data_IF_962174536620
#
_entry.id   IF_962174536620
#
_cell.length_a   1.000
_cell.length_b   1.000
_cell.length_c   1.000
_cell.angle_alpha   90.00
_cell.angle_beta   90.00
_cell.angle_gamma   90.00
#
_symmetry.space_group_name_H-M   'P 1'
#
loop_
_entity.id
_entity.type
_entity.pdbx_description
1 polymer ?
#
# COMPACT_ATOMS: atom_id res chain seq x y z
N UNK A 1 38.72 20.75 6.96
CA UNK A 1 38.13 19.91 6.15
C UNK A 1 37.44 18.70 6.68
N UNK A 2 37.89 18.16 7.73
CA UNK A 2 37.63 16.79 8.68
C UNK A 2 35.70 17.46 8.76
N UNK A 3 35.57 18.58 9.35
CA UNK A 3 34.32 18.55 10.08
C UNK A 3 33.34 18.84 9.14
N UNK A 4 33.42 18.76 7.76
CA UNK A 4 32.90 19.00 7.02
C UNK A 4 32.28 17.52 6.12
N UNK A 5 33.51 17.05 6.15
CA UNK A 5 33.21 15.63 5.56
C UNK A 5 32.64 15.27 6.30
N UNK A 6 32.39 15.35 7.90
CA UNK A 6 31.68 14.28 8.76
C UNK A 6 30.10 14.61 8.50
N UNK A 7 29.50 16.09 8.56
CA UNK A 7 28.66 16.39 7.98
C UNK A 7 28.05 16.10 6.76
N UNK A 8 28.98 15.84 5.75
CA UNK A 8 28.40 15.24 4.82
C UNK A 8 28.21 13.80 4.30
N UNK A 9 28.62 13.19 5.70
CA UNK A 9 28.63 11.73 5.57
C UNK A 9 27.44 11.60 6.14
N UNK A 10 27.39 12.27 7.46
CA UNK A 10 26.14 12.16 8.32
C UNK A 10 24.90 12.20 7.60
N UNK A 11 25.04 13.40 6.18
CA UNK A 11 23.66 13.97 5.22
C UNK A 11 23.62 13.26 4.53
N UNK A 12 24.48 12.07 3.58
CA UNK A 12 24.59 11.05 3.20
C UNK A 12 23.74 9.89 3.96
N UNK A 13 24.02 9.59 4.75
CA UNK A 13 23.86 8.61 5.64
C UNK A 13 21.91 8.67 5.89
N UNK A 14 21.48 9.76 6.14
CA UNK A 14 20.37 10.19 6.33
C UNK A 14 19.36 10.13 5.21
N UNK A 15 20.04 10.45 3.88
CA UNK A 15 19.62 10.48 2.61
C UNK A 15 19.54 8.98 2.28
N UNK A 16 20.36 7.98 2.87
CA UNK A 16 19.50 6.95 2.44
C UNK A 16 18.48 6.35 2.90
N UNK A 17 17.40 6.90 2.47
CA UNK A 17 15.54 6.44 2.36
C UNK A 17 15.85 4.84 1.95
N UNK A 18 15.81 3.96 2.11
CA UNK A 18 15.46 2.70 1.14
C UNK A 18 14.57 2.66 0.69
N UNK A 19 14.39 2.56 -0.94
CA UNK A 19 13.74 2.24 -1.96
C UNK A 19 13.63 0.92 -1.64
N UNK A 20 12.90 0.36 -0.67
CA UNK A 20 11.75 -0.59 -0.28
C UNK A 20 11.08 -0.36 -1.82
N UNK A 21 11.58 -1.50 -2.66
CA UNK A 21 10.25 -1.99 -4.20
C UNK A 21 9.00 -1.71 -3.08
N UNK A 22 8.21 -1.50 -3.74
CA UNK A 22 6.69 -1.53 -3.25
C UNK A 22 5.84 -2.77 -3.62
N UNK A 23 5.82 -3.30 -2.70
CA UNK A 23 5.46 -5.15 -2.82
C UNK A 23 3.98 -5.01 -3.70
N UNK A 24 3.61 -5.63 -4.77
CA UNK A 24 2.26 -5.33 -5.32
C UNK A 24 1.51 -6.79 -4.50
N UNK A 25 0.38 -6.65 -4.52
CA UNK A 25 -0.39 -7.48 -4.40
C UNK A 25 -2.02 -7.51 -5.34
N UNK A 26 -2.29 -8.73 -5.66
CA UNK A 26 -3.37 -8.76 -6.96
C UNK A 26 -4.24 -9.98 -5.83
N UNK A 27 -5.22 -9.06 -5.96
CA UNK A 27 -6.78 -10.13 -5.21
C UNK A 27 -7.97 -10.22 -6.22
N UNK A 28 -7.62 -12.06 -6.46
CA UNK A 28 -8.37 -12.42 -7.57
C UNK A 28 -9.65 -13.13 -6.69
N UNK A 29 -10.65 -12.98 -7.59
CA UNK A 29 -11.74 -13.66 -6.41
C UNK A 29 -13.06 -13.15 -7.09
N UNK A 30 -14.53 -13.41 -6.00
CA UNK A 30 -15.72 -12.82 -7.17
C UNK A 30 -16.75 -12.14 -5.78
N UNK A 31 -17.70 -11.77 -6.68
CA UNK A 31 -18.64 -10.75 -5.44
C UNK A 31 -18.46 -11.39 -3.90
N UNK A 32 -18.48 -12.50 -3.70
CA UNK A 32 -18.30 -13.22 -2.20
C UNK A 32 -17.63 -12.39 -1.63
N UNK A 33 -16.65 -13.02 -2.25
CA UNK A 33 -15.11 -12.47 -1.56
C UNK A 33 -14.84 -11.40 -1.48
N UNK A 34 -15.84 -10.15 -2.40
CA UNK A 34 -15.75 -8.84 -1.94
C UNK A 34 -16.25 -8.27 -1.39
N UNK A 35 -17.91 -8.94 -0.81
CA UNK A 35 -18.15 -8.73 0.26
C UNK A 35 -19.84 -8.07 -0.05
N UNK A 36 -20.24 -8.87 -1.14
CA UNK A 36 -21.26 -8.47 -1.92
C UNK A 36 -22.62 -8.67 -1.15
N UNK A 37 -23.45 -7.65 -1.02
CA UNK A 37 -24.75 -7.31 0.10
C UNK A 37 -23.89 -7.05 1.24
N UNK A 38 -23.02 -6.29 1.50
CA UNK A 38 -22.66 -5.53 2.72
C UNK A 38 -21.87 -4.30 2.62
N UNK A 39 -22.11 -3.38 3.60
CA UNK A 39 -20.98 -2.13 3.55
C UNK A 39 -19.73 -2.22 2.99
N UNK A 40 -18.82 -3.28 3.26
CA UNK A 40 -17.63 -3.77 3.35
C UNK A 40 -17.11 -3.74 1.46
N UNK A 41 -18.16 -4.10 1.09
CA UNK A 41 -18.21 -4.01 -0.89
C UNK A 41 -17.37 -2.75 -1.04
N UNK A 42 -18.12 -1.91 -0.52
CA UNK A 42 -17.68 -0.37 -1.14
C UNK A 42 -16.24 0.11 -0.36
N UNK A 43 -16.11 -0.30 0.82
CA UNK A 43 -15.08 0.01 1.81
C UNK A 43 -13.74 0.83 1.33
N UNK A 44 -13.79 2.08 1.35
CA UNK A 44 -12.21 2.52 1.11
C UNK A 44 -12.27 2.32 -0.46
N UNK A 45 -12.58 2.50 -1.47
CA UNK A 45 -12.35 1.74 -2.96
C UNK A 45 -11.61 2.73 -3.66
N UNK A 46 -11.32 3.75 -3.00
CA UNK A 46 -10.40 4.64 -3.61
C UNK A 46 -8.89 4.34 -2.58
N UNK A 47 -8.45 3.42 -2.24
CA UNK A 47 -7.53 3.45 -1.67
C UNK A 47 -6.67 1.90 -2.19
N UNK A 48 -7.18 1.55 -3.24
CA UNK A 48 -6.84 0.00 -4.21
C UNK A 48 -7.50 0.62 -5.46
N UNK A 49 -6.75 -0.51 -6.35
CA UNK A 49 -6.64 -0.19 -7.84
C UNK A 49 -7.34 -1.14 -8.35
N UNK A 50 -8.54 -1.14 -8.18
CA UNK A 50 -9.85 -2.11 -9.15
C UNK A 50 -9.76 -1.73 -10.84
N UNK A 51 -9.25 -2.85 -11.11
CA UNK A 51 -8.68 -3.07 -13.28
C UNK A 51 -10.15 -3.17 -13.48
N UNK A 52 -10.96 -3.46 -12.81
CA UNK A 52 -12.16 -3.28 -13.75
C UNK A 52 -13.48 -2.19 -13.38
N UNK A 53 -13.01 -1.06 -13.09
CA UNK A 53 -13.72 0.01 -12.58
C UNK A 53 -14.88 0.10 -12.30
N UNK A 54 -15.72 -1.01 -11.14
CA UNK A 54 -16.44 -1.37 -10.46
C UNK A 54 -16.91 -0.41 -9.72
N UNK A 55 -15.92 0.05 -8.61
CA UNK A 55 -15.86 0.78 -7.87
C UNK A 55 -16.05 0.00 -6.20
N UNK A 56 -14.78 -1.24 -6.68
CA UNK A 56 -14.96 -2.32 -5.29
C UNK A 56 -13.96 -2.19 -4.11
N UNK A 57 -13.93 -1.83 -3.14
CA UNK A 57 -12.59 -2.18 -2.35
C UNK A 57 -12.95 -3.29 -1.53
N UNK A 58 -14.55 -3.52 -0.71
CA UNK A 58 -14.01 -4.98 -0.39
C UNK A 58 -13.18 -5.56 1.08
N UNK A 59 -12.85 -6.68 0.61
CA UNK A 59 -11.66 -7.48 1.19
C UNK A 59 -10.57 -6.98 0.95
N UNK A 60 -10.05 -6.61 -0.42
CA UNK A 60 -8.64 -5.72 -0.34
C UNK A 60 -8.50 -4.95 0.25
N UNK A 61 -9.58 -3.99 0.05
CA UNK A 61 -9.02 -2.27 0.87
C UNK A 61 -8.47 -2.68 1.79
N UNK A 62 -9.96 -3.77 2.95
CA UNK A 62 -9.19 -4.13 4.34
C UNK A 62 -8.03 -4.70 4.71
N UNK A 63 -7.41 -5.54 3.41
CA UNK A 63 -6.28 -6.12 3.64
C UNK A 63 -5.21 -4.82 3.40
N UNK A 64 -5.65 -3.90 2.49
CA UNK A 64 -4.76 -2.41 2.81
C UNK A 64 -4.93 -1.73 3.94
N UNK A 65 -5.84 -1.79 4.46
CA UNK A 65 -5.70 -0.66 5.70
C UNK A 65 -4.95 -1.51 7.15
N UNK A 66 -4.67 -2.71 6.86
CA UNK A 66 -4.30 -3.58 7.74
C UNK A 66 -3.00 -3.74 7.46
N UNK A 67 -2.37 -3.83 6.27
CA UNK A 67 -1.06 -3.29 5.58
C UNK A 67 -0.56 -2.15 6.12
N UNK A 68 -1.07 -0.68 5.82
CA UNK A 68 -0.87 0.50 6.20
C UNK A 68 -0.31 0.45 8.09
N UNK A 69 -1.54 -0.15 8.83
CA UNK A 69 -1.38 -0.35 9.95
C UNK A 69 -0.10 -0.70 10.46
N UNK A 70 -0.53 -1.90 9.68
CA UNK A 70 1.38 -2.44 9.83
C UNK A 70 2.63 -1.90 9.74
N UNK A 71 2.46 -0.80 9.07
CA UNK A 71 4.01 -0.24 8.32
C UNK A 71 4.29 -0.88 7.08
N UNK A 72 3.61 -2.37 6.20
CA UNK A 72 3.96 -2.86 4.93
C UNK A 72 3.15 -1.51 3.73
N UNK A 73 3.86 -1.35 3.16
CA UNK A 73 3.75 -0.79 1.74
C UNK A 73 3.24 -1.37 0.21
N UNK A 74 2.37 -2.02 0.87
CA UNK A 74 1.57 -2.84 -0.19
C UNK A 74 0.80 -1.97 -1.23
N UNK A 75 0.72 -2.59 -3.12
CA UNK A 75 0.36 -1.65 -3.94
C UNK A 75 -0.83 -2.65 -3.94
N UNK A 76 -2.14 -2.66 -3.68
CA UNK A 76 -3.09 -3.44 -4.05
C UNK A 76 -4.07 -3.60 -4.87
N UNK A 77 -4.08 -4.40 -6.03
CA UNK A 77 -4.99 -4.57 -6.83
C UNK A 77 -6.18 -5.95 -6.89
N UNK A 78 -7.35 -5.41 -7.27
CA UNK A 78 -8.47 -6.51 -8.05
C UNK A 78 -9.37 -6.51 -8.73
#
# INVERSE_FOLDING_TARGET
MKLHQLLLSFLIFSLSTMAMARTSALFIGNSFTYGWGSPVRHYRASTVMDLNNEGIGGVPALFKSFADQAGLDYDVYL
#
